data_IF_315434355555
#
_entry.id   IF_315434355555
#
_cell.length_a   1.000
_cell.length_b   1.000
_cell.length_c   1.000
_cell.angle_alpha   90.00
_cell.angle_beta   90.00
_cell.angle_gamma   90.00
#
_symmetry.space_group_name_H-M   'P 1'
#
loop_
_entity.id
_entity.type
_entity.pdbx_description
1 polymer ?
#
# COMPACT_ATOMS: atom_id res chain seq x y z
N UNK A 1 -20.65 7.43 -0.43
CA UNK A 1 -19.23 8.06 -0.42
C UNK A 1 -18.38 6.92 -0.69
N UNK A 2 -17.44 6.67 -1.63
CA UNK A 2 -17.08 5.38 -1.95
C UNK A 2 -15.22 6.29 -0.53
N UNK A 3 -14.20 5.48 -0.73
CA UNK A 3 -13.24 5.31 -0.01
C UNK A 3 -12.41 4.32 -0.53
N UNK A 4 -10.69 4.47 -0.10
CA UNK A 4 -9.51 3.71 -0.76
C UNK A 4 -9.12 3.27 0.53
N UNK A 5 -9.02 1.77 0.90
CA UNK A 5 -8.58 1.37 2.06
C UNK A 5 -7.27 0.02 1.34
N UNK A 6 -6.56 -0.01 2.54
CA UNK A 6 -5.27 -1.29 2.45
C UNK A 6 -5.16 -1.64 3.15
N UNK A 7 -4.64 -3.02 3.12
CA UNK A 7 -4.20 -4.23 3.74
C UNK A 7 -3.08 -5.12 3.92
N UNK A 8 -2.32 -4.97 5.07
CA UNK A 8 -0.94 -5.68 4.16
C UNK A 8 -0.46 -6.66 5.26
N UNK A 9 -0.94 -8.02 4.62
CA UNK A 9 -0.14 -9.14 5.21
C UNK A 9 1.37 -9.74 4.83
N UNK A 10 2.31 -9.86 5.91
CA UNK A 10 3.32 -10.44 5.73
C UNK A 10 3.04 -12.18 5.72
N UNK A 11 3.42 -12.52 4.41
CA UNK A 11 3.17 -13.60 4.00
C UNK A 11 4.14 -14.75 4.37
N UNK A 12 5.62 -14.08 4.52
CA UNK A 12 6.76 -14.47 4.83
C UNK A 12 6.50 -15.21 6.68
N UNK A 13 5.93 -14.60 7.41
CA UNK A 13 5.67 -14.58 8.89
C UNK A 13 4.41 -15.20 8.88
N UNK A 14 3.38 -15.11 8.03
CA UNK A 14 2.21 -15.33 8.43
C UNK A 14 1.06 -14.68 9.78
N UNK A 15 1.70 -13.25 9.49
CA UNK A 15 1.37 -11.93 10.30
C UNK A 15 0.68 -11.21 9.54
N UNK A 16 -0.05 -9.92 9.98
CA UNK A 16 -0.30 -8.49 9.66
C UNK A 16 1.24 -7.81 9.39
N UNK A 17 1.35 -6.99 8.70
CA UNK A 17 2.39 -6.39 8.69
C UNK A 17 2.42 -4.36 9.09
N UNK A 18 2.87 -4.83 9.97
CA UNK A 18 2.46 -3.39 11.27
C UNK A 18 3.54 -2.72 11.00
N UNK A 19 3.35 -1.30 10.85
CA UNK A 19 4.32 -0.05 11.17
C UNK A 19 4.91 -0.05 10.02
N UNK A 20 4.33 -0.33 8.68
CA UNK A 20 4.73 -0.01 7.22
C UNK A 20 4.34 1.64 7.11
N UNK A 21 5.60 2.14 6.37
CA UNK A 21 5.24 3.04 5.17
C UNK A 21 4.58 3.05 4.53
N UNK A 22 3.49 3.57 4.34
CA UNK A 22 2.76 3.60 2.94
C UNK A 22 2.14 5.22 2.55
N UNK A 23 2.58 5.57 1.68
CA UNK A 23 3.09 6.12 0.81
C UNK A 23 1.28 6.44 -0.37
N UNK A 24 0.94 7.17 -0.46
CA UNK A 24 -0.42 7.27 -1.83
C UNK A 24 -0.07 8.39 -2.71
N UNK A 25 0.32 8.37 -4.52
CA UNK A 25 0.60 9.13 -4.91
C UNK A 25 -1.30 9.30 -6.12
N UNK A 26 -0.89 10.88 -6.70
CA UNK A 26 -1.85 10.55 -7.88
C UNK A 26 -1.17 10.97 -8.94
N UNK A 27 -1.39 10.03 -10.18
CA UNK A 27 -0.42 9.88 -10.99
C UNK A 27 -1.29 11.03 -11.89
N UNK A 28 -0.12 11.88 -12.63
CA UNK A 28 -0.27 12.96 -13.27
C UNK A 28 0.34 12.64 -14.81
N UNK A 29 0.27 12.02 -15.63
CA UNK A 29 1.08 12.17 -16.65
C UNK A 29 2.33 11.27 -16.56
N UNK A 30 3.55 12.42 -16.13
CA UNK A 30 4.86 11.22 -16.47
C UNK A 30 4.97 12.06 -14.70
N UNK A 31 3.70 12.99 -13.56
CA UNK A 31 4.14 13.15 -12.39
C UNK A 31 3.49 12.44 -11.31
N UNK A 32 4.23 12.05 -10.29
CA UNK A 32 3.50 12.11 -9.09
C UNK A 32 3.38 13.53 -8.36
N UNK A 33 2.11 12.96 -7.31
CA UNK A 33 1.81 14.08 -6.42
C UNK A 33 1.22 12.54 -5.34
N UNK A 34 2.17 13.29 -4.49
CA UNK A 34 1.81 12.78 -2.78
C UNK A 34 0.33 13.19 -2.17
N UNK A 35 -0.35 12.56 -2.22
CA UNK A 35 -1.92 12.97 -1.77
C UNK A 35 -2.21 12.66 0.03
N UNK A 36 -1.37 11.71 0.44
CA UNK A 36 -1.78 10.98 1.46
C UNK A 36 -0.66 9.74 2.12
N UNK A 37 -0.27 9.97 3.49
CA UNK A 37 0.73 9.16 3.74
C UNK A 37 0.22 8.48 5.19
N UNK A 38 1.03 7.24 5.64
CA UNK A 38 0.02 6.13 6.65
C UNK A 38 0.91 5.51 6.87
N UNK A 39 0.97 5.04 8.39
CA UNK A 39 2.22 4.18 8.79
C UNK A 39 0.33 2.94 8.99
N UNK A 40 0.90 1.09 8.94
CA UNK A 40 -0.12 0.18 9.19
C UNK A 40 -0.14 -0.11 10.75
N UNK A 41 -1.27 0.09 11.25
CA UNK A 41 -1.49 -1.03 12.68
C UNK A 41 -1.22 -1.86 12.58
N UNK A 42 -1.60 -2.63 13.77
CA UNK A 42 -1.01 -3.87 14.55
C UNK A 42 -1.45 -4.76 13.54
N UNK A 43 -2.65 -4.37 13.08
CA UNK A 43 -3.83 -5.33 12.26
C UNK A 43 -2.99 -5.05 10.58
N UNK A 44 -2.14 -4.37 10.31
CA UNK A 44 -1.90 -4.66 9.25
C UNK A 44 -2.47 -3.28 8.37
N UNK A 45 -3.50 -2.47 8.43
CA UNK A 45 -4.28 -1.99 8.25
C UNK A 45 -4.01 -0.08 8.56
N UNK A 46 -4.52 0.65 8.07
CA UNK A 46 -4.72 2.40 8.41
C UNK A 46 -6.00 2.67 9.04
N UNK A 47 -5.30 3.19 9.79
CA UNK A 47 -6.44 4.08 11.23
C UNK A 47 -7.51 4.31 10.57
N UNK A 48 -7.08 5.46 9.22
CA UNK A 48 -7.96 6.20 8.11
C UNK A 48 -8.04 5.62 6.80
N UNK A 49 -9.05 5.74 6.29
CA UNK A 49 -8.91 5.36 4.46
C UNK A 49 -7.75 6.59 4.18
N UNK A 50 -6.63 5.73 3.20
CA UNK A 50 -6.40 6.58 2.43
C UNK A 50 -7.00 7.73 1.35
N UNK A 51 -7.98 7.83 0.88
CA UNK A 51 -8.78 8.55 0.62
C UNK A 51 -10.13 8.61 0.77
N UNK A 52 -11.04 9.36 1.09
CA UNK A 52 -12.81 9.36 0.99
C UNK A 52 -12.58 10.64 0.66
N UNK A 53 -14.16 11.11 0.68
CA UNK A 53 -14.91 12.40 0.33
C UNK A 53 -14.55 13.08 -0.60
N UNK A 54 -14.38 13.80 -0.66
CA UNK A 54 -13.82 14.83 -1.85
C UNK A 54 -12.70 14.52 -2.36
N UNK A 55 -11.88 13.81 -2.07
CA UNK A 55 -10.41 13.12 -2.61
C UNK A 55 -10.62 12.01 -2.89
N UNK A 56 -11.68 11.01 -2.95
CA UNK A 56 -11.88 9.90 -3.73
C UNK A 56 -12.59 10.54 -5.05
N UNK A 57 -11.71 10.71 -5.72
CA UNK A 57 -11.83 10.49 -7.21
C UNK A 57 -11.33 9.66 -8.46
N UNK A 58 -12.17 9.87 -9.42
CA UNK A 58 -11.61 8.59 -10.55
C UNK A 58 -10.35 9.36 -10.75
N UNK A 59 -9.50 8.70 -11.60
CA UNK A 59 -8.07 8.52 -11.90
C UNK A 59 -7.04 7.34 -11.38
N UNK A 60 -5.69 7.65 -11.66
CA UNK A 60 -4.77 6.72 -11.62
C UNK A 60 -4.05 6.98 -10.45
N UNK A 61 -3.69 6.10 -9.88
CA UNK A 61 -3.07 5.98 -8.57
C UNK A 61 -1.49 5.31 -7.99
N UNK A 62 -0.86 5.91 -7.48
CA UNK A 62 0.38 4.71 -6.77
C UNK A 62 0.73 4.92 -5.36
N UNK A 63 0.34 3.56 -4.99
CA UNK A 63 0.66 3.29 -3.80
C UNK A 63 2.07 2.78 -3.17
N UNK A 64 2.79 3.00 -2.41
CA UNK A 64 4.06 2.25 -2.10
C UNK A 64 4.19 2.40 -0.86
N UNK A 65 4.72 0.77 -1.11
CA UNK A 65 4.78 0.32 0.65
C UNK A 65 6.39 0.08 1.28
N UNK A 66 6.94 0.40 1.98
CA UNK A 66 8.42 0.41 2.18
C UNK A 66 8.41 -0.79 2.98
N UNK A 67 8.38 -1.77 2.46
CA UNK A 67 8.21 -3.75 2.84
C UNK A 67 9.79 -3.88 3.00
N UNK A 68 11.16 -3.16 2.91
CA UNK A 68 11.88 -3.70 2.92
C UNK A 68 12.79 -3.15 4.63
N UNK A 69 11.79 -1.81 4.53
CA UNK A 69 12.32 -1.77 5.95
C UNK A 69 12.03 -2.36 7.43
N UNK A 70 10.54 -2.73 6.80
CA UNK A 70 9.57 -3.52 7.42
C UNK A 70 10.38 -4.91 8.12
N UNK A 71 10.84 -5.26 6.92
CA UNK A 71 11.57 -6.96 6.69
C UNK A 71 12.92 -6.37 7.92
N UNK A 72 13.85 -5.35 7.93
CA UNK A 72 14.70 -4.56 8.66
C UNK A 72 15.10 -4.76 9.78
N UNK A 73 13.77 -4.17 10.18
CA UNK A 73 13.28 -3.97 11.71
C UNK A 73 12.70 -5.20 11.75
N UNK A 74 12.13 -5.75 11.48
CA UNK A 74 11.90 -7.58 11.69
C UNK A 74 13.21 -8.38 12.13
N UNK A 75 14.64 -7.82 11.72
CA UNK A 75 15.50 -8.72 11.76
C UNK A 75 15.68 -9.76 10.74
N UNK A 76 14.83 -9.31 9.44
CA UNK A 76 15.61 -10.14 8.40
C UNK A 76 16.91 -10.10 8.07
N UNK A 77 17.46 -10.82 7.51
CA UNK A 77 18.71 -9.99 6.58
C UNK A 77 18.44 -9.93 5.24
N UNK A 78 18.89 -8.96 4.27
CA UNK A 78 18.04 -8.73 3.15
C UNK A 78 19.46 -8.09 2.65
N UNK A 79 19.74 -8.34 1.01
CA UNK A 79 21.06 -8.27 0.37
C UNK A 79 21.04 -6.77 0.05
N UNK A 80 22.06 -6.04 -0.03
CA UNK A 80 22.33 -4.96 -0.38
C UNK A 80 22.98 -4.55 -1.73
N UNK A 81 21.34 -3.89 -2.71
CA UNK A 81 20.46 -3.53 -2.46
C UNK A 81 19.06 -4.56 -2.27
N UNK A 82 17.87 -4.21 -1.30
CA UNK A 82 17.00 -5.89 -1.42
C UNK A 82 16.17 -5.87 -2.81
N UNK A 83 15.82 -7.10 -3.05
CA UNK A 83 15.22 -7.55 -4.47
C UNK A 83 13.38 -6.60 -4.28
N UNK A 84 13.01 -6.65 -3.24
CA UNK A 84 12.16 -5.98 -3.16
C UNK A 84 12.44 -5.15 -1.74
N UNK A 85 12.55 -3.40 -2.24
CA UNK A 85 12.36 -2.64 -1.16
C UNK A 85 11.26 -1.94 -0.91
N UNK A 86 10.70 -1.03 -2.09
CA UNK A 86 9.80 -0.06 -2.11
C UNK A 86 8.64 -1.13 -2.79
N UNK A 87 7.57 -1.57 -2.59
CA UNK A 87 6.92 -2.04 -3.41
C UNK A 87 5.74 -1.21 -3.31
N UNK A 88 5.53 -0.98 -5.16
CA UNK A 88 4.90 -0.08 -5.96
C UNK A 88 3.74 -0.28 -6.77
N UNK A 89 2.53 -0.18 -6.36
CA UNK A 89 0.94 -0.78 -6.97
C UNK A 89 0.58 0.55 -7.64
N UNK A 90 0.56 0.36 -9.13
CA UNK A 90 -0.30 1.43 -9.72
C UNK A 90 -1.49 0.56 -10.46
N UNK A 91 -2.70 1.52 -9.86
CA UNK A 91 -3.67 0.92 -10.15
C UNK A 91 -4.73 2.09 -9.99
N UNK A 92 -6.40 2.16 -10.69
CA UNK A 92 -6.95 2.92 -11.82
C UNK A 92 -8.13 2.56 -10.62
N UNK A 93 -8.95 3.80 -10.01
CA UNK A 93 -10.11 4.11 -9.53
C UNK A 93 -11.33 4.63 -10.30
N UNK A 94 -12.58 4.12 -10.49
CA UNK A 94 -13.50 4.66 -11.02
C UNK A 94 -14.59 5.28 -9.50
N UNK A 95 -14.48 6.05 -9.64
CA UNK A 95 -14.82 6.76 -8.32
C UNK A 95 -16.47 6.46 -8.57
N UNK A 96 -17.48 6.07 -9.30
CA UNK A 96 -19.02 5.31 -9.55
C UNK A 96 -18.95 4.57 -8.81
N UNK A 97 -17.46 3.58 -8.35
CA UNK A 97 -17.68 2.26 -7.50
C UNK A 97 -17.68 3.08 -5.85
N UNK A 98 -17.94 2.34 -4.78
CA UNK A 98 -18.07 2.64 -3.60
C UNK A 98 -16.74 2.51 -3.04
N UNK A 99 -16.03 1.43 -3.35
CA UNK A 99 -15.18 1.58 -2.31
C UNK A 99 -13.85 0.74 -3.44
N UNK A 100 -12.79 1.07 -3.37
CA UNK A 100 -11.85 0.30 -3.47
C UNK A 100 -10.91 -0.53 -2.40
N UNK A 101 -10.51 -1.27 -2.76
CA UNK A 101 -9.59 -2.34 -0.97
C UNK A 101 -8.40 -2.66 -1.82
N UNK A 102 -7.35 -2.67 -1.58
CA UNK A 102 -5.93 -2.61 -2.48
C UNK A 102 -5.21 -3.69 -1.05
N UNK A 103 -5.59 -5.09 -1.03
CA UNK A 103 -4.37 -5.89 -0.11
C UNK A 103 -3.68 -5.88 -0.46
N UNK A 104 -1.94 -6.40 -0.01
CA UNK A 104 -0.75 -6.81 -0.40
C UNK A 104 -0.35 -7.71 0.56
N UNK A 105 0.13 -8.68 0.05
CA UNK A 105 0.43 -10.19 0.62
C UNK A 105 2.14 -9.69 0.25
N UNK A 106 2.90 -9.67 1.18
CA UNK A 106 4.47 -9.09 1.36
C UNK A 106 5.11 -10.55 1.31
N UNK A 107 6.26 -11.10 0.83
CA UNK A 107 7.39 -11.20 1.50
C UNK A 107 8.92 -10.43 1.08
N UNK A 108 9.88 -11.23 1.26
CA UNK A 108 11.14 -10.70 0.67
C UNK A 108 11.36 -10.47 -0.51
N UNK A 109 11.24 -11.70 -1.38
CA UNK A 109 11.18 -11.64 -2.91
C UNK A 109 9.94 -11.92 -3.67
N UNK A 110 8.47 -11.67 -3.36
CA UNK A 110 7.54 -11.40 -3.90
C UNK A 110 6.30 -10.91 -3.24
N UNK A 111 5.46 -10.36 -4.25
CA UNK A 111 4.21 -9.83 -3.46
C UNK A 111 2.98 -10.32 -4.30
N UNK A 112 1.98 -10.18 -3.76
CA UNK A 112 0.74 -10.13 -4.52
C UNK A 112 -0.30 -9.10 -4.05
N UNK A 113 -1.03 -8.75 -5.22
CA UNK A 113 -2.33 -8.06 -4.58
C UNK A 113 -3.42 -8.19 -5.94
N UNK A 114 -4.83 -7.57 -5.01
CA UNK A 114 -6.05 -8.09 -5.85
C UNK A 114 -6.95 -6.89 -5.32
N UNK A 115 -8.12 -6.28 -6.28
CA UNK A 115 -8.96 -5.35 -5.47
C UNK A 115 -9.69 -6.27 -5.03
N UNK A 116 -10.11 -6.21 -3.59
CA UNK A 116 -11.14 -6.70 -2.31
C UNK A 116 -11.79 -6.18 -2.58
N UNK A 117 -12.96 -6.46 -1.94
CA UNK A 117 -14.52 -5.96 -1.78
C UNK A 117 -14.81 -5.19 -0.50
#
# INVERSE_FOLDING_TARGET
>A
MGRLTTHVLDAAHGCPGSSIKVELFRVEGSQLELVATALTNSDGRCDAPLLEGDDYRSGVYQVQFSAGDYYRDRGVQLPEPAFLDVVVLRFGINAEQAHYHVPLLISPYSYSTYRGS
#
